data_IF_628480186964
#
_entry.id   IF_628480186964
#
_cell.length_a   1.000
_cell.length_b   1.000
_cell.length_c   1.000
_cell.angle_alpha   90.00
_cell.angle_beta   90.00
_cell.angle_gamma   90.00
#
_symmetry.space_group_name_H-M   'P 1'
#
loop_
_entity.id
_entity.type
_entity.pdbx_description
1 polymer ?
#
# COMPACT_ATOMS: atom_id res chain seq x y z
N UNK A 1 10.50 -23.78 19.77
CA UNK A 1 10.05 -23.39 18.50
C UNK A 1 10.67 -22.59 18.16
N UNK A 2 11.88 -22.89 17.06
CA UNK A 2 13.14 -22.21 16.43
C UNK A 2 12.33 -20.91 15.89
N UNK A 3 11.34 -20.32 15.43
CA UNK A 3 10.61 -19.63 14.89
C UNK A 3 10.15 -18.37 16.17
N UNK A 4 10.32 -19.12 17.29
CA UNK A 4 9.42 -17.77 18.29
C UNK A 4 10.74 -16.82 19.32
N UNK A 5 10.20 -15.69 19.43
CA UNK A 5 11.44 -14.93 20.08
C UNK A 5 10.78 -14.31 21.05
N UNK A 6 10.90 -13.99 22.34
CA UNK A 6 10.64 -12.85 23.48
C UNK A 6 11.31 -11.40 23.38
N UNK A 7 10.90 -10.49 23.56
CA UNK A 7 11.06 -9.03 23.53
C UNK A 7 10.37 -8.72 24.71
N UNK A 8 11.51 -7.92 25.48
CA UNK A 8 11.59 -6.95 27.00
C UNK A 8 11.33 -5.59 26.36
N UNK A 9 10.48 -4.93 27.07
CA UNK A 9 10.16 -3.42 26.69
C UNK A 9 9.57 -3.05 28.15
N UNK A 10 9.37 -1.90 28.38
CA UNK A 10 8.38 -1.00 29.32
C UNK A 10 8.31 0.17 28.78
N UNK A 11 7.28 0.70 29.16
CA UNK A 11 6.44 1.68 29.42
C UNK A 11 7.31 2.74 29.57
N UNK A 12 7.88 3.82 28.46
CA UNK A 12 9.35 4.31 27.80
C UNK A 12 9.20 5.13 27.87
N UNK A 13 8.20 6.13 27.87
CA UNK A 13 8.67 7.56 27.95
C UNK A 13 8.87 8.40 29.23
N UNK A 14 9.19 7.20 30.38
CA UNK A 14 9.76 7.73 31.58
C UNK A 14 11.24 7.55 32.11
N UNK A 15 11.88 6.44 31.38
CA UNK A 15 12.85 5.56 32.14
C UNK A 15 14.11 5.57 31.81
N UNK A 16 14.01 6.06 30.48
CA UNK A 16 15.82 6.38 29.76
C UNK A 16 15.71 7.19 28.87
N UNK A 17 16.72 8.19 28.80
CA UNK A 17 16.98 9.65 28.08
C UNK A 17 18.75 9.33 27.78
N UNK A 18 18.79 10.32 26.59
CA UNK A 18 20.34 10.50 26.53
C UNK A 18 20.65 11.51 26.80
N UNK A 19 21.70 11.70 27.01
CA UNK A 19 22.38 13.33 28.21
C UNK A 19 21.82 13.21 29.21
N UNK A 20 22.68 14.73 29.48
CA UNK A 20 22.56 14.79 31.50
C UNK A 20 20.96 15.14 31.95
N UNK A 21 20.84 15.84 30.97
CA UNK A 21 19.13 16.37 31.20
C UNK A 21 18.25 16.06 31.02
N UNK A 22 18.00 14.45 29.59
CA UNK A 22 16.79 13.90 29.78
C UNK A 22 16.28 14.01 28.19
N UNK A 23 16.69 15.31 27.27
CA UNK A 23 16.09 15.37 26.26
C UNK A 23 15.70 14.90 25.04
N UNK A 24 16.64 13.88 24.95
CA UNK A 24 16.35 13.12 24.34
C UNK A 24 16.29 11.28 24.46
N UNK A 25 14.19 11.47 23.97
CA UNK A 25 14.41 10.03 24.42
C UNK A 25 14.78 8.98 23.72
N UNK A 26 15.31 7.51 24.96
CA UNK A 26 15.76 6.30 23.76
C UNK A 26 14.58 5.34 24.73
N UNK A 27 14.61 4.54 23.58
CA UNK A 27 14.03 3.36 23.58
C UNK A 27 14.75 2.24 23.56
N UNK A 28 14.79 1.32 24.88
CA UNK A 28 15.37 0.39 24.98
C UNK A 28 14.62 -0.88 24.98
N UNK A 29 15.28 -1.95 23.94
CA UNK A 29 14.56 -3.46 23.82
C UNK A 29 15.16 -4.64 24.19
N UNK A 30 14.98 -5.49 24.95
CA UNK A 30 16.26 -6.45 25.87
C UNK A 30 15.27 -8.16 24.42
N UNK A 31 16.05 -8.13 23.32
CA UNK A 31 15.64 -9.29 22.89
C UNK A 31 17.29 -10.65 23.14
N UNK A 32 16.15 -11.55 22.29
CA UNK A 32 17.27 -12.93 21.84
C UNK A 32 17.64 -13.35 20.51
N UNK A 33 18.69 -14.03 20.36
CA UNK A 33 19.46 -14.01 19.48
C UNK A 33 18.58 -14.60 18.12
N UNK A 34 17.51 -15.44 18.37
CA UNK A 34 16.92 -15.56 16.91
C UNK A 34 15.76 -14.12 16.49
N UNK A 35 15.62 -13.29 17.05
CA UNK A 35 15.21 -12.00 17.19
C UNK A 35 16.09 -11.28 16.27
N UNK A 36 17.58 -10.88 16.79
CA UNK A 36 18.79 -10.51 16.40
C UNK A 36 19.17 -11.12 14.67
N UNK A 37 18.95 -12.28 14.57
CA UNK A 37 19.01 -12.76 13.13
C UNK A 37 18.11 -12.73 12.30
N UNK A 38 16.87 -12.17 12.54
CA UNK A 38 16.09 -11.86 11.51
C UNK A 38 16.48 -10.08 11.23
N UNK A 39 16.81 -9.37 11.68
CA UNK A 39 17.21 -8.04 11.66
C UNK A 39 18.34 -7.64 10.66
N UNK A 40 17.67 -6.70 9.63
CA UNK A 40 18.71 -6.03 8.63
C UNK A 40 19.88 -4.99 9.50
N UNK A 41 20.59 -6.15 9.64
CA UNK A 41 22.01 -5.36 10.11
C UNK A 41 22.73 -4.31 8.86
N UNK A 42 22.75 -3.32 9.33
CA UNK A 42 22.94 -2.32 8.06
C UNK A 42 24.28 -1.78 7.93
N UNK A 43 25.22 -1.31 9.33
CA UNK A 43 26.41 -1.02 9.70
C UNK A 43 26.94 -1.76 11.02
N UNK A 44 28.45 -1.38 10.97
CA UNK A 44 29.24 -2.26 11.78
C UNK A 44 29.62 -3.80 11.95
N UNK A 45 29.32 -4.62 12.69
CA UNK A 45 29.19 -5.97 13.02
C UNK A 45 27.79 -6.29 12.35
N UNK A 46 27.97 -7.24 11.53
CA UNK A 46 26.80 -7.76 10.14
C UNK A 46 26.63 -9.35 10.67
N UNK A 47 27.16 -9.86 11.43
CA UNK A 47 27.70 -11.22 11.86
C UNK A 47 26.81 -11.60 13.32
N UNK A 48 24.83 -11.71 12.78
CA UNK A 48 24.37 -11.59 14.20
C UNK A 48 24.69 -12.54 15.25
N UNK A 49 25.01 -13.67 15.26
CA UNK A 49 25.78 -14.10 16.25
C UNK A 49 27.24 -13.81 16.91
N UNK A 50 27.95 -13.44 16.38
CA UNK A 50 28.96 -12.58 16.59
C UNK A 50 28.77 -11.16 17.68
N UNK A 51 27.66 -10.12 16.87
CA UNK A 51 27.20 -9.43 17.26
C UNK A 51 26.19 -9.44 18.88
N UNK A 52 25.43 -10.36 18.67
CA UNK A 52 25.37 -11.38 20.09
C UNK A 52 25.59 -11.60 21.46
N UNK A 53 26.95 -12.02 20.61
CA UNK A 53 28.25 -12.45 21.97
C UNK A 53 28.45 -11.50 22.02
N UNK A 54 28.67 -10.07 21.58
CA UNK A 54 29.43 -9.03 21.82
C UNK A 54 28.90 -7.81 23.25
N UNK A 55 27.41 -8.11 22.53
CA UNK A 55 26.38 -7.33 23.10
C UNK A 55 26.25 -8.11 24.65
N UNK A 56 26.45 -9.43 24.69
CA UNK A 56 25.97 -10.23 26.13
C UNK A 56 26.88 -10.41 26.76
N UNK A 57 28.06 -10.01 26.44
CA UNK A 57 29.82 -9.68 27.28
C UNK A 57 29.45 -8.20 27.34
N UNK A 58 28.53 -7.08 27.15
CA UNK A 58 28.65 -5.65 27.69
C UNK A 58 29.30 -4.98 26.82
N UNK A 59 29.77 -5.19 25.80
CA UNK A 59 30.86 -4.66 24.74
C UNK A 59 30.17 -3.58 23.87
N UNK A 60 29.03 -3.75 23.99
CA UNK A 60 27.82 -2.41 23.11
C UNK A 60 26.94 -2.90 22.99
N UNK A 61 26.38 -1.75 22.16
CA UNK A 61 24.58 -2.14 21.80
C UNK A 61 24.52 -1.86 20.21
N UNK A 62 23.38 -2.18 19.79
CA UNK A 62 22.98 -2.74 18.22
C UNK A 62 21.54 -1.35 18.38
N UNK A 63 22.05 -0.07 17.46
CA UNK A 63 20.92 0.97 17.21
C UNK A 63 20.16 0.59 15.94
N UNK A 64 19.11 0.84 16.30
CA UNK A 64 18.08 1.13 15.19
C UNK A 64 17.80 2.02 14.50
N UNK A 65 17.90 2.15 13.07
CA UNK A 65 17.96 3.57 12.20
C UNK A 65 16.42 3.28 11.46
N UNK A 66 16.30 4.37 10.82
CA UNK A 66 15.00 4.56 9.98
C UNK A 66 15.39 4.66 9.07
N UNK A 67 14.72 3.91 8.17
CA UNK A 67 14.75 3.69 6.79
C UNK A 67 13.50 3.58 5.81
N UNK A 68 13.88 4.73 4.55
CA UNK A 68 12.49 4.37 3.79
C UNK A 68 12.04 3.21 3.49
N UNK A 69 10.49 3.38 3.21
CA UNK A 69 9.96 1.77 3.09
C UNK A 69 10.05 1.30 1.44
N UNK A 70 10.08 2.80 0.87
CA UNK A 70 10.12 2.58 -0.94
C UNK A 70 11.65 1.58 -1.16
N UNK A 71 12.35 1.81 -0.92
CA UNK A 71 14.01 2.04 -1.45
C UNK A 71 14.68 1.27 -0.28
N UNK A 72 14.41 1.46 0.96
CA UNK A 72 15.44 0.85 2.10
C UNK A 72 16.75 1.68 2.41
N UNK A 73 16.48 2.93 1.97
CA UNK A 73 17.49 4.05 2.15
C UNK A 73 17.39 4.30 3.63
N UNK A 74 18.69 4.25 4.25
CA UNK A 74 18.67 5.14 5.68
C UNK A 74 18.17 6.78 5.36
N UNK A 75 17.57 7.45 6.32
CA UNK A 75 16.79 8.52 6.56
C UNK A 75 17.74 9.47 7.06
N UNK A 76 18.78 10.21 6.64
CA UNK A 76 20.16 10.47 7.25
C UNK A 76 19.70 11.59 8.66
N UNK A 77 18.22 12.04 8.38
CA UNK A 77 18.09 13.26 9.24
C UNK A 77 17.68 12.19 10.75
N UNK A 78 17.27 10.61 10.75
CA UNK A 78 16.76 10.50 11.77
C UNK A 78 18.32 9.09 12.49
N UNK A 79 19.61 9.46 11.80
CA UNK A 79 20.33 8.98 11.77
C UNK A 79 20.92 9.59 13.13
N UNK A 80 21.02 9.14 14.52
CA UNK A 80 21.66 9.91 15.38
C UNK A 80 22.68 9.51 16.14
N UNK A 81 23.49 8.15 15.65
CA UNK A 81 24.37 7.36 16.07
C UNK A 81 25.50 6.92 15.28
N UNK A 82 26.35 7.28 15.07
CA UNK A 82 27.40 6.34 14.23
C UNK A 82 27.96 5.54 15.03
N UNK A 83 28.53 4.25 14.32
CA UNK A 83 29.87 3.06 14.68
C UNK A 83 30.82 3.27 15.50
N UNK A 84 30.50 2.91 16.51
CA UNK A 84 31.95 3.10 17.62
C UNK A 84 31.78 4.12 18.56
N UNK A 85 30.46 5.37 18.23
CA UNK A 85 30.37 6.22 19.20
C UNK A 85 30.11 5.53 20.69
N UNK A 86 30.32 6.21 22.06
CA UNK A 86 30.05 5.86 23.11
C UNK A 86 28.31 7.02 23.38
N UNK A 87 27.48 5.87 23.78
CA UNK A 87 26.17 6.20 24.10
C UNK A 87 26.07 6.27 25.54
N UNK A 88 25.63 7.05 26.46
CA UNK A 88 25.42 7.03 27.70
C UNK A 88 24.10 7.12 27.91
N UNK A 89 23.00 5.83 28.09
CA UNK A 89 21.64 5.77 28.48
C UNK A 89 21.31 6.29 30.29
N UNK A 90 20.36 7.54 30.52
CA UNK A 90 20.28 8.05 31.40
C UNK A 90 18.69 7.44 32.06
N UNK A 91 18.81 6.50 33.53
CA UNK A 91 17.82 6.02 34.21
C UNK A 91 17.59 6.87 35.07
N UNK A 92 16.45 7.85 35.39
CA UNK A 92 15.87 8.82 36.06
C UNK A 92 17.23 9.79 36.92
N UNK A 93 17.57 10.35 35.39
CA UNK A 93 18.48 11.49 36.05
C UNK A 93 20.09 10.82 36.34
N UNK A 94 20.26 9.36 36.40
CA UNK A 94 21.63 8.48 36.66
C UNK A 94 21.61 8.22 35.69
N UNK A 95 23.23 8.40 35.02
CA UNK A 95 23.93 7.03 33.96
C UNK A 95 23.94 5.45 34.46
N UNK A 96 22.51 5.39 33.53
CA UNK A 96 22.66 3.57 33.81
C UNK A 96 23.39 2.57 33.02
N UNK A 97 24.00 3.20 31.86
CA UNK A 97 25.11 2.13 31.39
C UNK A 97 26.11 3.56 30.08
N UNK A 98 26.96 2.59 29.63
CA UNK A 98 27.57 3.91 28.90
C UNK A 98 28.13 2.45 27.64
N UNK A 99 28.32 2.70 26.50
CA UNK A 99 28.34 1.45 25.92
C UNK A 99 28.58 1.95 24.22
N UNK A 100 29.74 1.64 23.93
CA UNK A 100 29.56 1.68 22.36
C UNK A 100 28.92 0.91 21.40
N UNK A 101 28.41 1.83 20.44
CA UNK A 101 27.47 1.33 19.12
C UNK A 101 28.40 0.04 18.52
N UNK A 102 27.97 -0.99 18.49
CA UNK A 102 28.57 -2.22 17.55
C UNK A 102 27.96 -1.95 16.13
N UNK A 103 26.63 -1.94 16.22
CA UNK A 103 25.99 -2.23 14.16
C UNK A 103 25.18 -0.95 14.65
N UNK A 104 24.46 -0.79 13.50
CA UNK A 104 22.85 -0.51 13.02
C UNK A 104 22.06 -1.46 12.02
N UNK A 105 20.95 -1.44 12.67
CA UNK A 105 19.67 -2.31 12.61
C UNK A 105 18.72 -1.51 11.56
N UNK A 106 17.91 -1.67 10.48
CA UNK A 106 17.38 -1.42 9.81
C UNK A 106 15.79 -1.56 10.76
N UNK A 107 15.08 -0.35 11.18
CA UNK A 107 13.74 -0.62 11.88
C UNK A 107 12.54 -0.87 10.68
N UNK A 108 12.85 -1.69 10.64
CA UNK A 108 11.19 -2.30 10.25
C UNK A 108 10.39 -3.28 10.50
N UNK A 109 8.65 -2.76 10.25
CA UNK A 109 7.99 -3.49 10.79
C UNK A 109 8.02 -5.10 10.51
N UNK A 110 8.65 -5.69 9.72
CA UNK A 110 8.22 -6.98 9.34
C UNK A 110 9.64 -7.80 9.88
N UNK A 111 10.85 -7.54 10.58
CA UNK A 111 11.49 -8.29 10.90
C UNK A 111 11.64 -8.91 12.80
N UNK A 112 11.01 -7.86 13.48
CA UNK A 112 11.29 -8.16 14.57
C UNK A 112 10.18 -7.79 15.32
N UNK A 113 8.78 -7.34 14.59
CA UNK A 113 7.90 -6.69 15.06
C UNK A 113 7.98 -5.42 16.06
N UNK A 114 9.16 -4.91 16.54
CA UNK A 114 9.66 -3.65 17.27
C UNK A 114 9.88 -2.99 16.62
N UNK A 115 9.21 -1.70 16.46
CA UNK A 115 9.46 -0.66 15.59
C UNK A 115 8.35 0.40 15.01
N UNK A 116 7.69 -0.33 15.14
CA UNK A 116 6.19 0.34 14.88
C UNK A 116 4.70 -0.28 15.51
N UNK A 117 4.47 0.36 16.74
CA UNK A 117 2.86 1.04 17.39
C UNK A 117 2.35 1.39 16.70
N UNK A 118 0.97 1.06 16.80
CA UNK A 118 0.30 1.15 16.01
C UNK A 118 -0.57 2.71 15.11
N UNK A 119 0.44 3.79 15.78
CA UNK A 119 0.04 5.03 15.67
C UNK A 119 1.30 5.43 14.68
N UNK A 120 1.92 4.44 13.70
CA UNK A 120 2.97 4.84 12.53
C UNK A 120 4.20 5.51 13.02
N UNK A 121 5.33 5.92 12.32
CA UNK A 121 6.79 5.94 12.34
C UNK A 121 6.38 7.62 13.75
N UNK A 122 5.89 7.97 14.39
CA UNK A 122 5.58 8.88 14.90
C UNK A 122 4.93 8.66 16.10
N UNK A 123 3.99 7.78 16.43
CA UNK A 123 3.29 6.96 17.29
C UNK A 123 4.50 7.06 19.29
N UNK A 124 5.73 6.94 18.80
CA UNK A 124 6.51 7.29 19.50
C UNK A 124 7.68 8.60 19.51
N UNK A 125 7.05 9.54 20.10
CA UNK A 125 7.70 10.60 19.88
C UNK A 125 8.76 10.56 19.52
N UNK A 126 9.11 11.45 18.28
CA UNK A 126 9.88 11.32 16.31
C UNK A 126 11.24 11.57 16.55
N UNK A 127 11.62 12.04 17.76
CA UNK A 127 13.20 12.12 17.30
C UNK A 127 14.02 11.26 18.78
N UNK A 128 13.48 10.07 18.96
CA UNK A 128 14.07 9.16 19.83
C UNK A 128 15.03 7.88 19.32
N UNK A 129 16.10 7.31 20.01
CA UNK A 129 17.23 6.50 19.52
C UNK A 129 16.74 5.27 20.29
N UNK A 130 16.39 3.92 19.24
CA UNK A 130 15.97 2.96 19.73
C UNK A 130 17.29 2.04 19.99
N UNK A 131 17.68 1.42 21.04
CA UNK A 131 18.43 0.85 21.52
C UNK A 131 18.20 -0.81 21.69
N UNK A 132 18.94 -1.83 21.31
CA UNK A 132 18.72 -2.90 21.50
C UNK A 132 19.60 -4.18 22.38
N UNK A 133 18.86 -4.65 23.32
CA UNK A 133 20.08 -5.56 24.23
C UNK A 133 19.81 -6.85 24.16
N UNK A 134 20.77 -7.63 24.41
CA UNK A 134 20.62 -9.29 24.76
C UNK A 134 19.43 -9.18 25.89
N UNK A 135 18.34 -10.02 25.84
CA UNK A 135 17.25 -10.03 27.26
C UNK A 135 18.32 -10.06 28.85
N UNK A 136 18.91 -10.69 28.90
CA UNK A 136 20.47 -11.30 29.72
C UNK A 136 20.40 -9.48 30.52
N UNK A 137 21.40 -9.05 29.33
CA UNK A 137 22.01 -7.68 29.92
C UNK A 137 20.21 -6.37 30.06
N UNK A 138 19.36 -6.50 29.36
CA UNK A 138 18.30 -5.48 29.76
C UNK A 138 17.40 -6.44 30.93
N UNK A 139 17.68 -7.71 31.37
CA UNK A 139 16.73 -8.00 32.82
C UNK A 139 17.71 -7.33 33.99
N UNK A 140 18.98 -7.38 33.81
CA UNK A 140 19.72 -7.03 34.40
C UNK A 140 19.94 -4.83 35.00
N UNK A 141 19.11 -4.63 33.81
CA UNK A 141 19.04 -3.15 33.77
C UNK A 141 17.26 -2.49 34.66
N UNK A 142 16.74 -3.28 34.84
CA UNK A 142 15.33 -3.27 35.36
C UNK A 142 14.87 -4.42 36.39
N UNK A 143 14.61 -3.91 37.27
CA UNK A 143 13.65 -4.97 38.79
C UNK A 143 12.85 -5.55 37.98
N UNK A 144 11.83 -5.94 37.10
CA UNK A 144 10.69 -5.91 37.13
C UNK A 144 10.68 -5.78 35.38
N UNK A 145 11.50 -6.82 34.67
CA UNK A 145 10.70 -6.69 33.01
C UNK A 145 10.00 -7.22 32.41
N UNK A 146 9.20 -6.24 31.80
CA UNK A 146 7.96 -6.59 31.36
C UNK A 146 8.09 -7.03 29.74
N UNK A 147 7.15 -8.28 29.40
CA UNK A 147 7.06 -9.11 28.22
C UNK A 147 7.03 -8.25 27.35
N UNK A 148 7.33 -7.00 26.15
CA UNK A 148 6.64 -6.37 25.33
C UNK A 148 5.91 -7.18 23.97
N UNK A 149 6.73 -8.24 23.23
CA UNK A 149 6.36 -9.36 22.76
C UNK A 149 6.73 -10.09 22.71
N UNK A 150 5.50 -10.92 22.37
CA UNK A 150 6.17 -12.49 22.17
C UNK A 150 5.66 -13.06 20.54
N UNK A 151 6.73 -13.32 19.63
CA UNK A 151 6.26 -13.78 18.60
C UNK A 151 6.37 -15.34 17.86
N UNK A 152 5.77 -16.45 18.05
CA UNK A 152 5.83 -17.22 17.20
C UNK A 152 5.23 -17.58 16.35
N UNK A 153 5.68 -19.31 15.90
CA UNK A 153 4.82 -19.38 14.68
C UNK A 153 3.92 -20.67 15.15
N UNK A 154 2.75 -20.48 14.30
CA UNK A 154 1.89 -21.69 14.31
C UNK A 154 1.47 -23.06 13.70
N UNK A 155 1.42 -24.04 13.70
CA UNK A 155 1.72 -25.13 12.98
C UNK A 155 0.36 -25.07 11.78
N UNK A 156 0.56 -25.26 10.61
CA UNK A 156 -0.53 -24.67 9.51
C UNK A 156 -1.95 -25.90 9.86
N UNK A 157 -3.14 -24.98 9.78
CA UNK A 157 -4.37 -25.83 10.08
C UNK A 157 -4.53 -25.15 11.95
N UNK A 158 -3.53 -24.91 12.64
CA UNK A 158 -4.11 -25.01 14.36
C UNK A 158 -3.90 -23.20 14.23
N UNK A 159 -4.35 -22.67 13.53
CA UNK A 159 -4.35 -20.74 13.54
C UNK A 159 -5.64 -20.74 13.99
N UNK A 160 -6.67 -21.26 13.93
CA UNK A 160 -7.87 -20.74 14.81
C UNK A 160 -8.04 -21.65 16.15
N UNK A 161 -7.64 -22.88 16.47
CA UNK A 161 -7.42 -23.17 17.79
C UNK A 161 -6.31 -22.14 18.53
N UNK A 162 -5.51 -21.70 17.95
CA UNK A 162 -4.67 -20.88 18.89
C UNK A 162 -5.06 -19.31 19.06
N UNK A 163 -6.00 -19.17 18.17
CA UNK A 163 -6.93 -17.82 18.07
C UNK A 163 -8.04 -17.81 19.11
N UNK A 164 -8.40 -18.70 19.35
CA UNK A 164 -9.55 -18.91 20.18
C UNK A 164 -8.52 -19.16 21.88
N UNK A 165 -7.70 -19.70 21.74
CA UNK A 165 -6.85 -19.47 23.08
C UNK A 165 -6.30 -18.33 23.05
N UNK A 166 -6.26 -17.47 22.37
CA UNK A 166 -5.53 -16.46 22.63
C UNK A 166 -6.65 -15.28 23.47
N UNK A 167 -7.66 -15.15 22.51
CA UNK A 167 -9.01 -14.63 23.18
C UNK A 167 -9.93 -14.87 24.42
N UNK A 168 -9.49 -16.39 24.88
CA UNK A 168 -9.73 -16.87 26.26
C UNK A 168 -8.69 -16.03 27.07
N UNK A 169 -7.45 -16.36 26.88
CA UNK A 169 -6.36 -15.63 27.53
C UNK A 169 -6.99 -14.51 27.88
N UNK A 170 -7.04 -13.29 26.99
CA UNK A 170 -7.01 -12.36 27.40
C UNK A 170 -8.31 -12.04 28.14
N UNK A 171 -9.36 -12.46 27.74
CA UNK A 171 -10.58 -12.48 28.78
C UNK A 171 -10.25 -13.06 30.20
N UNK A 172 -9.52 -14.25 30.60
CA UNK A 172 -9.51 -14.68 32.01
C UNK A 172 -8.43 -14.11 32.27
N UNK A 173 -7.47 -13.90 31.67
CA UNK A 173 -6.14 -14.29 32.35
C UNK A 173 -5.26 -12.89 32.28
N UNK A 174 -5.27 -11.89 30.95
CA UNK A 174 -4.46 -10.75 31.22
C UNK A 174 -5.31 -9.80 30.35
N UNK A 175 -6.25 -9.02 30.65
CA UNK A 175 -7.02 -8.15 29.71
C UNK A 175 -6.39 -7.15 29.41
N UNK A 176 -5.02 -7.00 29.41
CA UNK A 176 -4.33 -5.59 28.72
C UNK A 176 -3.52 -6.11 27.83
N UNK A 177 -3.21 -7.64 27.39
CA UNK A 177 -2.30 -8.11 26.29
C UNK A 177 -3.46 -7.64 25.28
N UNK A 178 -2.85 -7.92 24.26
CA UNK A 178 -3.16 -7.74 22.47
C UNK A 178 -2.36 -8.76 21.53
N UNK A 179 -3.05 -9.33 20.81
CA UNK A 179 -2.63 -10.44 19.72
C UNK A 179 -2.88 -9.60 18.36
N UNK A 180 -1.91 -10.27 17.36
CA UNK A 180 -1.84 -9.79 15.86
C UNK A 180 -1.37 -11.31 15.26
N UNK A 181 -2.87 -11.76 14.51
CA UNK A 181 -2.30 -12.82 13.80
C UNK A 181 -2.14 -12.56 12.40
N UNK A 182 -1.57 -13.32 11.65
CA UNK A 182 -0.86 -13.08 10.28
C UNK A 182 -2.18 -13.72 9.63
N UNK A 183 -2.96 -14.25 9.97
CA UNK A 183 -4.38 -14.56 9.23
C UNK A 183 -5.74 -13.23 9.30
N UNK A 184 -6.16 -12.99 10.56
CA UNK A 184 -6.35 -11.53 10.91
C UNK A 184 -5.89 -10.48 10.02
N UNK A 185 -4.76 -10.36 9.86
CA UNK A 185 -4.01 -9.16 8.91
C UNK A 185 -4.17 -9.25 7.47
N UNK A 186 -3.96 -10.90 6.83
CA UNK A 186 -4.87 -11.00 5.72
C UNK A 186 -6.02 -10.74 5.30
N UNK A 187 -7.05 -10.92 6.19
CA UNK A 187 -8.01 -11.20 5.68
C UNK A 187 -8.82 -9.85 6.04
N UNK A 188 -8.27 -8.60 7.10
CA UNK A 188 -8.61 -7.23 6.97
C UNK A 188 -7.70 -6.60 6.06
N UNK A 189 -6.75 -6.68 4.93
CA UNK A 189 -6.26 -6.70 3.92
C UNK A 189 -6.95 -6.59 2.91
N UNK A 190 -7.28 -8.07 2.58
CA UNK A 190 -8.59 -8.78 1.80
C UNK A 190 -9.88 -8.03 1.70
N UNK A 191 -10.08 -7.53 2.87
CA UNK A 191 -11.02 -6.64 2.88
C UNK A 191 -11.49 -5.52 2.64
N UNK A 192 -9.89 -4.70 2.65
CA UNK A 192 -10.17 -3.42 2.38
C UNK A 192 -9.55 -3.43 1.04
N UNK A 193 -9.00 -4.42 0.21
CA UNK A 193 -8.60 -4.41 -1.24
C UNK A 193 -10.13 -4.71 -2.23
N UNK A 194 -10.53 -5.39 -1.47
CA UNK A 194 -12.15 -5.54 -1.89
C UNK A 194 -13.49 -4.56 -2.00
N UNK A 195 -13.49 -3.47 -0.50
CA UNK A 195 -13.27 -2.32 -0.68
C UNK A 195 -13.33 -1.23 -1.71
N UNK A 196 -11.81 -1.41 -1.96
CA UNK A 196 -11.23 -0.35 -2.67
C UNK A 196 -11.57 -0.72 -4.48
N UNK A 197 -11.67 -2.02 -4.47
CA UNK A 197 -11.72 -2.56 -6.09
C UNK A 197 -13.58 -1.98 -5.99
N UNK A 198 -14.22 -2.53 -4.95
CA UNK A 198 -15.83 -2.02 -5.14
C UNK A 198 -16.21 -0.50 -5.68
N UNK A 199 -15.50 0.40 -4.65
CA UNK A 199 -15.75 2.16 -5.02
C UNK A 199 -15.23 2.12 -5.90
N UNK A 200 -13.71 2.15 -6.21
CA UNK A 200 -13.36 2.43 -7.74
C UNK A 200 -14.29 1.74 -8.77
N UNK A 201 -14.53 0.62 -8.99
CA UNK A 201 -15.14 -0.10 -9.75
C UNK A 201 -16.86 1.00 -9.66
N UNK A 202 -17.11 1.15 -9.04
CA UNK A 202 -18.24 1.95 -9.04
C UNK A 202 -17.97 2.94 -9.37
N UNK A 203 -17.18 4.30 -9.13
CA UNK A 203 -16.63 4.85 -10.06
C UNK A 203 -16.17 5.45 -11.33
N UNK A 204 -15.26 4.26 -11.30
CA UNK A 204 -15.37 3.76 -13.51
C UNK A 204 -16.68 3.85 -13.66
N UNK A 205 -17.41 2.82 -13.36
CA UNK A 205 -18.65 2.68 -14.29
C UNK A 205 -19.45 4.24 -14.43
N UNK A 206 -19.80 5.22 -13.13
CA UNK A 206 -20.05 6.75 -13.24
C UNK A 206 -19.81 6.88 -14.38
N UNK A 207 -18.38 6.98 -14.64
CA UNK A 207 -17.46 7.82 -15.76
C UNK A 207 -17.77 6.96 -17.21
N UNK A 208 -17.75 5.45 -17.12
CA UNK A 208 -18.16 4.76 -18.24
C UNK A 208 -19.23 5.27 -18.76
N UNK A 209 -20.24 5.49 -17.80
CA UNK A 209 -21.99 5.54 -18.69
C UNK A 209 -21.94 7.01 -18.86
N UNK A 210 -21.38 7.90 -18.19
CA UNK A 210 -21.34 8.99 -19.10
C UNK A 210 -20.44 9.53 -20.20
N UNK A 211 -19.35 8.46 -20.30
CA UNK A 211 -18.22 8.78 -22.07
C UNK A 211 -19.66 7.87 -22.94
N UNK A 212 -20.12 7.21 -22.37
CA UNK A 212 -21.22 6.11 -23.54
C UNK A 212 -22.03 7.19 -23.34
N UNK A 213 -23.05 7.68 -23.17
CA UNK A 213 -23.77 8.83 -23.16
C UNK A 213 -23.23 9.67 -24.45
N UNK A 214 -22.28 10.64 -23.13
CA UNK A 214 -21.72 11.87 -24.46
C UNK A 214 -21.32 11.32 -25.87
N UNK A 215 -20.64 10.09 -26.51
CA UNK A 215 -20.40 9.10 -27.22
C UNK A 215 -21.70 9.41 -28.19
N UNK A 216 -22.52 8.39 -27.52
CA UNK A 216 -23.72 8.11 -28.20
C UNK A 216 -24.97 9.45 -28.79
N UNK A 217 -24.69 10.40 -27.88
CA UNK A 217 -25.32 12.05 -28.02
C UNK A 217 -24.59 12.96 -29.51
N UNK A 218 -23.35 12.96 -29.51
CA UNK A 218 -22.38 12.90 -30.50
C UNK A 218 -22.78 12.32 -31.56
N UNK A 219 -22.52 11.17 -32.15
CA UNK A 219 -22.93 10.19 -32.75
C UNK A 219 -24.19 9.97 -33.12
N UNK A 220 -25.37 10.50 -32.25
CA UNK A 220 -27.19 10.71 -32.54
C UNK A 220 -26.62 12.16 -33.75
N UNK A 221 -25.87 12.89 -32.49
CA UNK A 221 -26.38 14.56 -33.15
C UNK A 221 -25.14 14.64 -34.84
N UNK A 222 -24.67 14.12 -34.92
CA UNK A 222 -23.40 13.80 -36.25
C UNK A 222 -24.85 13.43 -37.85
N UNK A 223 -25.56 12.64 -36.94
CA UNK A 223 -26.45 11.76 -38.01
C UNK A 223 -27.59 13.07 -38.44
N UNK A 224 -27.94 13.58 -36.70
CA UNK A 224 -29.35 14.36 -37.43
C UNK A 224 -28.93 15.55 -38.34
N UNK A 225 -27.49 16.03 -38.09
CA UNK A 225 -26.96 17.28 -38.74
C UNK A 225 -26.86 16.87 -40.13
N UNK A 226 -25.85 15.83 -40.56
CA UNK A 226 -25.50 15.85 -41.90
C UNK A 226 -26.64 15.60 -42.13
N UNK A 227 -28.11 15.23 -41.94
CA UNK A 227 -29.14 14.45 -43.07
C UNK A 227 -29.24 14.51 -44.52
N UNK A 228 -29.17 16.33 -44.70
CA UNK A 228 -29.44 16.62 -45.58
C UNK A 228 -28.16 16.09 -46.76
N UNK A 229 -26.71 16.12 -46.49
CA UNK A 229 -25.72 15.67 -46.88
C UNK A 229 -26.09 13.98 -47.66
N UNK A 230 -26.68 13.07 -46.38
CA UNK A 230 -27.00 11.46 -46.25
C UNK A 230 -28.28 11.69 -47.76
N UNK A 231 -29.07 12.27 -47.39
CA UNK A 231 -30.39 12.90 -48.62
C UNK A 231 -29.74 12.45 -49.74
N UNK A 232 -29.01 13.86 -50.16
CA UNK A 232 -27.99 14.04 -51.05
C UNK A 232 -26.71 12.76 -52.08
N UNK A 233 -26.45 12.15 -51.06
CA UNK A 233 -25.23 11.08 -51.49
C UNK A 233 -26.65 9.57 -52.12
N UNK A 234 -27.78 9.55 -51.21
CA UNK A 234 -28.83 8.74 -51.61
C UNK A 234 -29.05 8.96 -52.95
N UNK A 235 -29.60 10.14 -53.13
CA UNK A 235 -29.74 10.13 -54.54
C UNK A 235 -28.45 10.14 -56.29
N UNK A 236 -27.82 10.29 -55.81
CA UNK A 236 -26.44 10.12 -56.56
C UNK A 236 -26.40 9.01 -56.48
N UNK A 237 -26.77 7.93 -56.21
CA UNK A 237 -27.08 6.16 -56.02
C UNK A 237 -26.23 5.72 -55.03
N UNK A 238 -25.94 6.07 -53.95
CA UNK A 238 -25.06 5.95 -52.66
C UNK A 238 -26.02 4.83 -51.76
N UNK A 239 -25.87 3.49 -51.70
CA UNK A 239 -26.72 2.79 -50.93
C UNK A 239 -26.56 3.01 -49.73
N UNK A 240 -27.77 2.66 -49.11
CA UNK A 240 -27.93 2.55 -47.39
C UNK A 240 -26.99 1.83 -46.81
N UNK A 241 -26.50 0.94 -47.01
CA UNK A 241 -25.36 -0.07 -47.10
C UNK A 241 -24.21 0.77 -46.63
N UNK A 242 -23.81 1.16 -47.76
CA UNK A 242 -22.79 2.00 -47.97
C UNK A 242 -22.44 3.67 -46.82
N UNK A 243 -23.60 4.38 -46.60
CA UNK A 243 -23.92 5.03 -45.88
C UNK A 243 -23.52 4.68 -44.61
N UNK A 244 -24.40 3.08 -44.38
CA UNK A 244 -24.50 3.01 -43.00
C UNK A 244 -23.04 2.69 -42.12
N UNK A 245 -22.09 1.97 -43.63
CA UNK A 245 -20.81 1.73 -43.10
C UNK A 245 -19.90 3.09 -42.64
N UNK A 246 -20.34 3.67 -44.17
CA UNK A 246 -19.23 5.01 -43.73
C UNK A 246 -19.29 5.41 -42.18
N UNK A 247 -21.01 5.62 -41.32
CA UNK A 247 -20.77 6.53 -40.37
C UNK A 247 -20.38 5.68 -39.07
N UNK A 248 -20.59 4.29 -39.41
CA UNK A 248 -20.33 3.28 -38.69
C UNK A 248 -18.20 3.36 -38.41
N UNK A 249 -17.70 3.14 -39.51
CA UNK A 249 -16.00 3.75 -39.52
C UNK A 249 -15.59 5.10 -39.09
N UNK A 250 -16.71 5.86 -39.18
CA UNK A 250 -16.30 7.71 -38.84
C UNK A 250 -16.65 7.68 -37.18
N UNK A 251 -17.72 6.76 -36.56
CA UNK A 251 -17.96 6.38 -35.14
C UNK A 251 -16.64 5.59 -34.43
N UNK A 252 -16.22 4.45 -35.45
CA UNK A 252 -14.96 3.82 -34.87
C UNK A 252 -13.53 4.62 -34.64
N UNK A 253 -13.36 5.05 -35.57
CA UNK A 253 -12.11 6.05 -35.64
C UNK A 253 -11.92 7.01 -34.36
N UNK A 254 -13.78 7.96 -34.05
CA UNK A 254 -14.08 8.62 -32.78
C UNK A 254 -13.29 7.80 -31.76
N UNK A 255 -13.84 6.49 -31.63
CA UNK A 255 -13.79 5.56 -30.08
C UNK A 255 -12.12 5.01 -30.54
N UNK A 256 -11.88 4.64 -31.54
CA UNK A 256 -10.07 4.62 -31.44
C UNK A 256 -9.06 5.24 -30.77
N UNK A 257 -9.42 6.66 -31.25
CA UNK A 257 -8.68 8.03 -30.75
C UNK A 257 -8.64 8.44 -29.39
N UNK A 258 -10.18 8.18 -29.25
CA UNK A 258 -10.17 8.06 -27.40
C UNK A 258 -9.64 7.04 -26.69
N UNK A 259 -9.97 5.70 -27.15
CA UNK A 259 -9.24 4.44 -26.38
C UNK A 259 -7.45 4.95 -26.80
N UNK A 260 -7.04 5.68 -27.63
CA UNK A 260 -5.56 5.37 -27.48
C UNK A 260 -5.43 6.76 -26.69
N UNK A 261 -5.64 7.93 -26.48
CA UNK A 261 -5.41 8.79 -25.74
C UNK A 261 -5.53 8.21 -24.62
N UNK A 262 -6.77 7.79 -23.63
CA UNK A 262 -7.16 7.40 -22.70
C UNK A 262 -6.39 6.04 -21.85
N UNK A 263 -5.83 5.08 -22.64
CA UNK A 263 -4.60 4.17 -22.26
C UNK A 263 -3.47 4.70 -22.29
N UNK A 264 -3.15 5.47 -22.66
CA UNK A 264 -1.76 6.55 -22.69
C UNK A 264 -1.49 7.39 -21.88
N UNK A 265 -2.64 8.13 -20.81
CA UNK A 265 -3.21 8.18 -20.00
C UNK A 265 -2.93 7.54 -18.89
N UNK A 266 -3.88 6.92 -18.82
CA UNK A 266 -4.44 5.29 -18.01
C UNK A 266 -2.88 5.45 -17.59
N UNK A 267 -1.99 4.61 -18.30
CA UNK A 267 -0.78 4.23 -18.18
C UNK A 267 0.09 5.17 -17.87
N UNK A 268 0.06 6.44 -18.15
CA UNK A 268 0.73 7.49 -17.22
C UNK A 268 0.20 7.57 -15.70
N UNK A 269 -0.75 7.70 -15.07
CA UNK A 269 -1.10 7.88 -14.10
C UNK A 269 -0.85 6.85 -13.52
N UNK A 270 -1.16 5.22 -13.65
CA UNK A 270 -0.51 4.48 -12.90
C UNK A 270 0.42 3.90 -12.83
N UNK A 271 1.61 4.52 -13.54
CA UNK A 271 2.67 4.58 -13.06
C UNK A 271 3.20 5.61 -12.61
N UNK A 272 2.69 6.47 -12.34
CA UNK A 272 3.64 7.96 -11.84
C UNK A 272 2.32 7.64 -10.79
N UNK A 273 1.77 8.20 -9.87
CA UNK A 273 0.72 8.36 -8.90
C UNK A 273 -0.01 7.28 -8.33
N UNK A 274 -0.39 6.36 -9.58
CA UNK A 274 -0.68 5.06 -8.36
C UNK A 274 0.75 4.16 -7.56
N UNK A 275 1.77 4.19 -9.02
CA UNK A 275 2.93 3.26 -7.96
C UNK A 275 3.39 4.11 -6.95
N UNK A 276 3.18 5.23 -6.74
CA UNK A 276 3.81 6.36 -6.07
C UNK A 276 3.01 6.10 -4.80
N UNK A 277 2.05 5.91 -4.47
CA UNK A 277 0.85 5.63 -3.67
C UNK A 277 0.96 4.48 -3.18
N UNK A 278 0.91 2.99 -3.82
CA UNK A 278 1.07 1.85 -3.53
C UNK A 278 2.94 2.44 -2.60
N UNK A 279 3.69 2.52 -3.15
CA UNK A 279 5.19 2.19 -2.58
C UNK A 279 5.21 2.71 -1.59
N UNK A 280 4.61 3.96 -1.51
CA UNK A 280 3.98 4.11 0.45
C UNK A 280 3.62 3.26 0.92
N UNK A 281 2.68 2.22 0.79
CA UNK A 281 2.22 1.32 1.63
C UNK A 281 2.30 -0.11 1.36
N UNK A 282 3.18 -0.55 2.62
CA UNK A 282 4.18 -1.70 2.90
C UNK A 282 3.01 -3.23 2.35
N UNK A 283 1.87 -2.67 2.97
CA UNK A 283 0.59 -3.68 2.51
C UNK A 283 0.37 -4.20 1.28
N UNK A 284 0.40 -3.27 0.17
CA UNK A 284 0.18 -3.39 -1.11
C UNK A 284 1.50 -3.57 -1.99
N UNK A 285 1.77 -4.60 -3.34
CA UNK A 285 2.38 -4.78 -4.42
C UNK A 285 1.89 -4.28 -5.47
N UNK A 286 2.66 -3.53 -6.19
CA UNK A 286 1.91 -2.50 -7.18
C UNK A 286 2.07 -3.76 -8.27
N UNK A 287 1.05 -3.79 -9.31
CA UNK A 287 0.51 -4.60 -10.36
C UNK A 287 0.39 -4.14 -11.05
N UNK A 288 0.92 -3.75 -12.62
CA UNK A 288 0.59 -3.04 -13.65
C UNK A 288 -0.85 -3.61 -14.56
N UNK A 289 -1.69 -3.24 -14.72
CA UNK A 289 -2.96 -4.47 -15.44
C UNK A 289 -3.65 -3.81 -16.30
N UNK A 290 -3.33 -3.87 -17.65
CA UNK A 290 -4.45 -3.36 -18.70
C UNK A 290 -5.35 -3.84 -18.63
N UNK A 291 -6.03 -5.16 -18.50
CA UNK A 291 -6.90 -5.61 -18.96
C UNK A 291 -8.55 -4.02 -18.54
N UNK A 292 -8.06 -4.10 -17.37
CA UNK A 292 -9.79 -3.26 -17.20
C UNK A 292 -9.96 -2.27 -18.10
N UNK A 293 -8.73 -1.63 -19.03
CA UNK A 293 -8.99 -0.39 -19.79
C UNK A 293 -9.21 -0.69 -21.05
N UNK A 294 -8.56 -1.79 -21.53
CA UNK A 294 -8.73 -3.17 -22.70
C UNK A 294 -10.32 -3.45 -23.00
N UNK A 295 -11.04 -3.37 -22.05
CA UNK A 295 -12.72 -4.01 -21.48
C UNK A 295 -13.14 -3.08 -21.95
N UNK A 296 -12.44 -1.57 -21.26
CA UNK A 296 -13.51 -0.03 -21.52
C UNK A 296 -13.41 0.05 -22.97
N UNK A 297 -12.14 -0.15 -23.77
CA UNK A 297 -12.19 0.20 -24.79
C UNK A 297 -12.66 -0.28 -25.76
N UNK A 298 -12.84 -1.75 -25.46
CA UNK A 298 -13.77 -3.13 -26.31
C UNK A 298 -15.41 -2.73 -26.25
N UNK A 299 -15.83 -1.97 -24.82
CA UNK A 299 -17.04 -1.37 -24.42
C UNK A 299 -17.72 -0.29 -25.83
N UNK A 300 -16.60 0.85 -25.37
CA UNK A 300 -16.88 2.17 -26.48
C UNK A 300 -16.82 1.76 -28.21
N UNK A 301 -16.16 0.85 -28.59
CA UNK A 301 -16.02 0.58 -29.64
C UNK A 301 -16.89 -0.41 -30.48
N UNK A 302 -18.05 -1.28 -29.34
CA UNK A 302 -18.78 -1.57 -29.84
C UNK A 302 -20.05 -0.96 -30.23
N UNK A 303 -20.02 0.14 -28.88
CA UNK A 303 -21.15 1.24 -28.89
C UNK A 303 -20.90 1.99 -30.02
N UNK A 304 -19.90 2.49 -30.73
CA UNK A 304 -19.62 3.51 -31.86
C UNK A 304 -19.95 2.67 -33.13
N UNK A 305 -19.70 1.13 -33.10
CA UNK A 305 -20.05 0.66 -34.33
C UNK A 305 -22.21 0.80 -34.37
N UNK A 306 -22.36 0.12 -33.32
CA UNK A 306 -23.95 -0.11 -32.77
C UNK A 306 -24.85 1.03 -33.27
N UNK A 307 -24.83 2.17 -32.31
CA UNK A 307 -25.26 3.33 -31.90
C UNK A 307 -25.61 3.99 -33.39
N UNK A 308 -24.49 4.18 -34.60
CA UNK A 308 -25.07 4.49 -36.04
C UNK A 308 -26.22 3.70 -36.52
N UNK A 309 -25.67 2.52 -36.80
CA UNK A 309 -26.70 1.46 -37.20
C UNK A 309 -28.00 2.04 -36.66
N UNK A 310 -28.61 1.94 -35.26
CA UNK A 310 -29.38 2.03 -34.86
C UNK A 310 -30.01 3.38 -35.02
N UNK A 311 -29.74 4.35 -35.07
CA UNK A 311 -29.68 5.95 -35.26
C UNK A 311 -30.44 5.77 -36.83
N UNK A 312 -29.54 4.95 -37.74
CA UNK A 312 -29.86 5.37 -39.09
C UNK A 312 -31.26 4.28 -39.18
N UNK A 313 -31.38 3.33 -38.66
CA UNK A 313 -32.52 2.90 -39.03
C UNK A 313 -34.03 3.02 -38.21
N UNK A 314 -33.68 3.97 -37.47
CA UNK A 314 -34.72 4.65 -36.78
C UNK A 314 -35.35 5.69 -37.43
N UNK A 315 -34.02 6.95 -38.21
CA UNK A 315 -34.47 7.63 -39.32
C UNK A 315 -35.22 7.12 -40.25
N UNK A 316 -34.90 5.75 -41.17
CA UNK A 316 -35.61 5.13 -41.95
C UNK A 316 -36.81 4.74 -42.05
N UNK A 317 -37.64 4.62 -40.66
CA UNK A 317 -38.71 4.46 -40.58
C UNK A 317 -39.70 5.59 -40.83
N UNK A 318 -39.22 6.34 -40.80
CA UNK A 318 -40.67 7.44 -41.50
C UNK A 318 -40.95 7.46 -43.17
N UNK A 319 -41.78 7.93 -43.43
CA UNK A 319 -42.22 7.87 -44.93
C UNK A 319 -41.15 9.03 -45.24
N UNK A 320 -41.04 8.69 -46.62
CA UNK A 320 -40.02 10.04 -47.45
C UNK A 320 -40.95 11.10 -47.84
N UNK A 321 -42.53 10.86 -47.42
CA UNK A 321 -43.03 12.32 -47.95
C UNK A 321 -42.81 13.37 -46.90
N UNK A 322 -42.78 12.66 -45.56
CA UNK A 322 -43.20 13.33 -44.59
C UNK A 322 -42.05 13.75 -44.42
N UNK A 323 -40.39 13.13 -44.50
CA UNK A 323 -38.87 13.76 -44.27
C UNK A 323 -39.13 15.18 -45.35
N UNK A 324 -39.76 14.71 -46.76
CA UNK A 324 -39.90 15.84 -47.31
C UNK A 324 -40.10 17.59 -46.88
N UNK A 325 -41.60 17.33 -46.15
CA UNK A 325 -42.32 18.28 -45.89
C UNK A 325 -41.61 18.87 -44.84
N UNK A 326 -40.92 18.17 -43.60
CA UNK A 326 -40.40 18.25 -42.48
C UNK A 326 -38.74 19.11 -42.88
N UNK A 327 -38.68 19.15 -43.97
CA UNK A 327 -37.40 20.19 -44.66
C UNK A 327 -37.97 21.37 -45.14
N UNK A 328 -38.88 21.87 -45.56
CA UNK A 328 -39.46 22.69 -45.97
C UNK A 328 -40.04 24.04 -44.28
#
# INVERSE_FOLDING_TARGET
>A
NPHSSLTFGVDQYRSFGLGDDGRMLCNVYGMEETALARMDLREGETDAHALFQKMSAGEGVLVGVHVNRGDMSLVPELDLADVGQRITVYKNGAAAMELPVLAKAALTTDDVGIGYTDGGPYAIGGDGLTLYLPAGVYKALYDAPAVYKYSFNVEDGYEAEMTAFLEDYMETADPSMSYLSAQAARESSEATQRMIRLVGGFVGLIFGLAGILNLTNTLITTVLTRRREFTAMESVGMTRRQLTGMMVWEGVYYAAGACLLGLVLAAALDLTLVKSMVDSMWQFTFRFTLAPALAACGVLLAVSAVVPVLALRYFHKGSIVEQLRAAE
#
